data_IF_709236628139
#
_entry.id   IF_709236628139
#
_cell.length_a   1.000
_cell.length_b   1.000
_cell.length_c   1.000
_cell.angle_alpha   90.00
_cell.angle_beta   90.00
_cell.angle_gamma   90.00
#
_symmetry.space_group_name_H-M   'P 1'
#
loop_
_entity.id
_entity.type
_entity.pdbx_description
1 polymer ?
#
# COMPACT_ATOMS: atom_id res chain seq x y z
N UNK A 1 4.63 -5.00 7.97
CA UNK A 1 4.71 -6.10 6.42
C UNK A 1 5.43 -6.13 5.46
N UNK A 2 6.07 -7.20 5.41
CA UNK A 2 6.62 -7.26 4.42
C UNK A 2 6.23 -7.86 2.81
N UNK A 3 7.12 -7.35 1.88
CA UNK A 3 6.17 -7.70 0.82
C UNK A 3 7.22 -7.76 -0.54
N UNK A 4 7.70 -8.73 -1.44
CA UNK A 4 8.22 -8.96 -2.50
C UNK A 4 7.69 -8.57 -3.66
N UNK A 5 8.18 -7.37 -4.15
CA UNK A 5 7.64 -6.65 -5.28
C UNK A 5 8.30 -7.67 -6.86
N UNK A 6 6.51 -7.82 -7.35
CA UNK A 6 7.30 -8.92 -8.71
C UNK A 6 6.98 -7.93 -9.75
N UNK A 7 6.48 -6.64 -9.67
CA UNK A 7 6.35 -5.77 -11.01
C UNK A 7 5.90 -4.52 -10.62
N UNK A 8 6.25 -3.80 -11.29
CA UNK A 8 5.25 -2.12 -11.96
C UNK A 8 5.12 -1.87 -13.00
N UNK A 9 3.44 -1.27 -12.10
CA UNK A 9 2.28 -1.37 -12.87
C UNK A 9 2.26 0.17 -13.32
N UNK A 10 2.00 0.19 -14.59
CA UNK A 10 2.03 1.63 -15.10
C UNK A 10 0.11 2.21 -15.04
N UNK A 11 -0.53 1.09 -15.30
CA UNK A 11 -1.70 1.11 -15.53
C UNK A 11 -2.64 0.61 -14.57
N UNK A 12 -3.96 1.21 -13.76
CA UNK A 12 -4.94 2.62 -14.31
C UNK A 12 -4.10 3.61 -13.87
N UNK A 13 -2.98 3.16 -12.61
CA UNK A 13 -2.42 4.56 -12.13
C UNK A 13 -0.63 3.41 -12.07
N UNK A 14 0.27 4.52 -12.03
CA UNK A 14 1.43 3.74 -11.80
C UNK A 14 1.80 2.98 -10.38
N UNK A 15 2.75 2.14 -10.06
CA UNK A 15 2.29 1.88 -8.54
C UNK A 15 3.11 0.47 -8.74
N UNK A 16 2.99 -0.68 -8.09
CA UNK A 16 3.68 -1.55 -7.71
C UNK A 16 3.04 -2.65 -7.38
N UNK A 17 3.34 -4.23 -7.92
CA UNK A 17 2.59 -5.20 -7.43
C UNK A 17 3.69 -6.07 -6.74
N UNK A 18 3.07 -6.90 -5.46
CA UNK A 18 4.04 -7.69 -4.73
C UNK A 18 3.59 -8.14 -4.38
N UNK A 19 4.13 -9.54 -3.61
CA UNK A 19 3.34 -10.41 -2.71
C UNK A 19 3.58 -10.57 -1.36
N UNK A 20 2.99 -11.10 -0.59
CA UNK A 20 2.93 -10.59 0.69
C UNK A 20 3.52 -11.73 1.51
N UNK A 21 4.75 -11.59 2.02
CA UNK A 21 5.89 -12.42 2.41
C UNK A 21 5.19 -13.01 4.31
N UNK A 22 5.14 -12.06 4.79
CA UNK A 22 5.20 -11.54 6.08
C UNK A 22 4.02 -10.77 6.39
N UNK A 23 3.25 -10.96 7.84
CA UNK A 23 2.74 -9.83 7.79
C UNK A 23 2.91 -9.53 9.70
N UNK A 24 2.97 -8.63 10.28
CA UNK A 24 2.90 -8.84 11.99
C UNK A 24 1.91 -7.65 12.37
N UNK A 25 0.40 -8.17 12.72
CA UNK A 25 -0.57 -7.15 13.04
C UNK A 25 -0.23 -6.81 14.62
N UNK A 26 -1.21 -5.55 14.73
CA UNK A 26 -0.74 -5.22 16.09
C UNK A 26 -2.07 -5.67 17.11
N UNK A 27 -3.03 -5.33 16.63
CA UNK A 27 -4.07 -6.24 16.84
C UNK A 27 -4.45 -7.28 16.04
N UNK A 28 -5.45 -8.20 16.93
CA UNK A 28 -6.10 -9.92 16.46
C UNK A 28 -7.46 -9.18 15.48
N UNK A 29 -8.05 -8.20 15.50
CA UNK A 29 -8.53 -7.28 14.87
C UNK A 29 -8.77 -6.49 13.39
N UNK A 30 -7.48 -6.56 13.40
CA UNK A 30 -6.55 -5.59 12.41
C UNK A 30 -6.59 -6.42 11.11
N UNK A 31 -7.31 -5.58 10.39
CA UNK A 31 -7.63 -6.16 8.73
C UNK A 31 -6.51 -6.07 8.20
N UNK A 32 -5.36 -6.97 7.72
CA UNK A 32 -4.65 -6.71 6.93
C UNK A 32 -3.99 -7.79 5.71
N UNK A 33 -3.64 -7.42 4.70
CA UNK A 33 -3.74 -8.40 4.00
C UNK A 33 -3.18 -9.99 4.24
N UNK A 34 -3.12 -10.95 3.52
CA UNK A 34 -2.65 -12.17 4.09
C UNK A 34 -2.11 -12.54 3.41
N UNK A 35 -0.66 -13.61 3.73
CA UNK A 35 0.53 -14.05 3.37
C UNK A 35 -0.23 -14.66 1.82
N UNK A 36 1.12 -14.57 0.91
CA UNK A 36 1.03 -14.99 -0.47
C UNK A 36 -0.11 -14.21 -1.33
N UNK A 37 -0.74 -13.07 -0.42
CA UNK A 37 -1.77 -12.57 -1.82
C UNK A 37 -0.74 -11.34 -2.52
N UNK A 38 -0.95 -11.26 -3.35
CA UNK A 38 -0.52 -10.66 -4.64
C UNK A 38 -1.20 -8.87 -4.60
N UNK A 39 -0.96 -8.23 -3.62
CA UNK A 39 -1.48 -6.69 -3.56
C UNK A 39 -1.21 -5.65 -4.42
N UNK A 40 -1.59 -4.48 -5.13
CA UNK A 40 -1.14 -3.54 -6.00
C UNK A 40 -1.14 -2.13 -5.11
N UNK A 41 -0.51 -1.22 -5.21
CA UNK A 41 -0.30 -0.48 -4.76
C UNK A 41 0.55 0.50 -4.92
N UNK A 42 0.70 2.36 -4.64
CA UNK A 42 1.60 2.95 -4.65
C UNK A 42 2.19 3.07 -3.66
N UNK A 43 3.41 3.54 -3.57
CA UNK A 43 4.69 3.88 -3.07
C UNK A 43 4.30 5.34 -2.00
N UNK A 44 3.87 5.10 -0.57
CA UNK A 44 3.82 6.60 -0.04
C UNK A 44 5.01 6.99 0.86
N UNK A 45 5.01 8.06 1.32
CA UNK A 45 6.25 8.27 2.04
C UNK A 45 5.99 8.19 3.20
N UNK A 46 6.58 7.91 4.59
CA UNK A 46 6.32 7.34 5.74
C UNK A 46 5.04 8.14 6.92
N UNK A 47 4.60 9.32 6.29
CA UNK A 47 4.17 10.35 6.86
C UNK A 47 2.32 9.75 5.84
N UNK A 48 2.17 9.53 4.76
CA UNK A 48 1.29 8.86 3.84
C UNK A 48 0.71 10.01 3.41
N UNK A 49 1.55 11.24 3.28
CA UNK A 49 1.08 12.42 2.85
C UNK A 49 1.62 12.45 1.02
N UNK A 50 2.44 11.96 0.50
CA UNK A 50 2.78 12.31 -0.39
C UNK A 50 3.55 10.58 -1.10
N UNK A 51 2.93 10.57 -2.66
CA UNK A 51 4.27 9.24 -2.90
C UNK A 51 5.61 9.43 -3.38
N UNK A 52 6.21 8.28 -2.81
CA UNK A 52 7.57 7.92 -3.11
C UNK A 52 7.78 8.54 -4.57
N UNK A 53 9.09 9.33 -4.93
CA UNK A 53 9.64 9.54 -6.33
C UNK A 53 10.02 8.35 -7.11
N UNK A 54 8.93 8.37 -7.85
CA UNK A 54 9.72 6.73 -8.82
C UNK A 54 10.87 6.00 -9.14
N UNK A 55 11.96 7.27 -8.96
CA UNK A 55 13.18 6.79 -9.06
C UNK A 55 14.25 5.91 -7.47
N UNK A 56 13.13 6.01 -6.46
CA UNK A 56 13.27 5.65 -5.46
C UNK A 56 12.11 4.13 -5.78
N UNK A 57 11.84 3.90 -6.45
CA UNK A 57 11.12 2.33 -6.01
C UNK A 57 11.90 1.43 -5.49
N UNK A 58 11.27 0.64 -5.19
CA UNK A 58 11.64 -0.58 -5.33
C UNK A 58 11.74 -1.66 -6.72
N UNK A 59 12.81 -2.05 -6.61
CA UNK A 59 12.41 -3.24 -8.33
C UNK A 59 12.09 -4.75 -8.19
N UNK A 60 11.87 -5.34 -8.87
CA UNK A 60 11.04 -6.66 -8.83
C UNK A 60 12.43 -7.50 -8.49
N UNK A 61 11.57 -8.06 -7.60
CA UNK A 61 12.80 -9.42 -6.77
C UNK A 61 13.50 -8.64 -5.41
N UNK A 62 13.05 -7.37 -5.34
CA UNK A 62 13.26 -6.79 -3.98
C UNK A 62 12.41 -6.73 -2.80
N UNK A 63 12.70 -7.30 -1.66
CA UNK A 63 11.79 -6.83 -0.11
C UNK A 63 11.89 -6.02 0.16
N UNK A 64 10.39 -5.32 0.68
CA UNK A 64 10.45 -3.94 1.51
C UNK A 64 9.38 -4.33 2.26
N UNK A 65 9.69 -3.14 3.00
CA UNK A 65 9.18 -3.49 4.51
C UNK A 65 8.06 -2.22 4.64
N UNK A 66 6.86 -2.32 4.42
CA UNK A 66 5.80 -1.00 4.58
C UNK A 66 4.89 -1.20 5.72
N UNK A 67 3.76 -0.60 6.11
CA UNK A 67 2.85 -0.59 7.33
C UNK A 67 1.90 -0.44 6.66
N UNK A 68 0.80 -0.96 6.94
CA UNK A 68 -0.42 -1.00 6.55
C UNK A 68 -1.99 -0.54 7.16
N UNK A 69 -2.71 0.56 6.98
CA UNK A 69 -3.42 1.17 7.62
C UNK A 69 -4.84 1.26 6.55
N UNK A 70 -5.80 1.53 7.17
CA UNK A 70 -6.86 2.41 6.67
C UNK A 70 -7.38 3.48 7.24
N UNK A 71 -7.18 4.38 6.28
CA UNK A 71 -8.27 5.81 6.46
C UNK A 71 -9.70 5.91 6.26
N UNK A 72 -10.73 5.88 7.61
CA UNK A 72 -11.87 6.13 6.69
C UNK A 72 -12.32 7.50 6.80
N UNK A 73 -12.77 7.83 5.90
CA UNK A 73 -13.19 9.32 5.70
C UNK A 73 -14.08 9.58 4.66
N UNK A 74 -14.30 10.53 4.46
CA UNK A 74 -15.43 11.40 3.07
C UNK A 74 -14.99 11.67 1.62
N UNK A 75 -15.03 10.78 0.60
CA UNK A 75 -14.37 10.79 -0.25
C UNK A 75 -15.51 11.75 -1.12
N UNK A 76 -14.81 12.93 -1.39
CA UNK A 76 -15.62 13.70 -2.45
C UNK A 76 -15.38 13.17 -4.00
N UNK A 77 -16.60 12.50 -3.97
CA UNK A 77 -17.50 12.25 -5.50
C UNK A 77 -17.93 13.13 -5.98
N UNK A 78 -17.85 14.11 -6.89
CA UNK A 78 -18.26 14.83 -7.66
C UNK A 78 -19.63 15.33 -6.99
N UNK A 79 -19.36 15.89 -5.87
CA UNK A 79 -20.33 16.58 -4.81
C UNK A 79 -21.63 15.69 -3.94
N UNK A 80 -20.91 14.71 -4.10
CA UNK A 80 -21.37 13.53 -3.51
C UNK A 80 -20.44 12.97 -2.48
N UNK A 81 -20.39 13.60 -0.90
CA UNK A 81 -19.81 12.75 -0.18
C UNK A 81 -20.20 11.32 0.21
N UNK A 82 -19.55 10.47 0.14
CA UNK A 82 -19.59 8.83 0.82
C UNK A 82 -18.22 8.59 1.42
N UNK A 83 -18.77 7.64 2.72
CA UNK A 83 -17.77 7.26 3.46
C UNK A 83 -17.19 6.04 2.76
N UNK A 84 -15.99 6.66 2.42
CA UNK A 84 -14.76 5.80 1.87
C UNK A 84 -13.83 5.29 2.85
N UNK A 85 -13.03 4.38 2.66
CA UNK A 85 -11.82 3.66 3.31
C UNK A 85 -10.69 3.36 2.02
N UNK A 86 -10.15 4.36 2.57
CA UNK A 86 -8.44 4.72 1.65
C UNK A 86 -7.77 3.78 1.93
N UNK A 87 -6.43 3.03 1.73
CA UNK A 87 -5.92 1.45 2.13
C UNK A 87 -4.32 2.39 1.86
N UNK A 88 -3.58 2.86 2.60
CA UNK A 88 -2.48 3.43 2.46
C UNK A 88 -1.21 2.00 2.96
N UNK A 89 -0.35 2.51 1.80
CA UNK A 89 1.29 1.28 2.22
C UNK A 89 2.17 2.54 2.57
N UNK A 90 2.38 3.39 3.01
CA UNK A 90 3.67 3.34 3.51
C UNK A 90 5.25 3.52 3.96
N UNK A 91 5.72 3.30 3.01
CA UNK A 91 7.26 2.74 2.76
C UNK A 91 7.95 3.38 4.40
N UNK A 92 8.56 2.52 5.02
CA UNK A 92 9.41 3.02 6.30
C UNK A 92 9.02 2.67 7.61
N UNK A 93 10.31 2.19 8.87
CA UNK A 93 9.76 2.06 9.99
C UNK A 93 9.56 2.99 10.48
#
# INVERSE_FOLDING_TARGET
>A
MEVEITETVAQPYPGLKGRVESVKTQAESTECPIRGEVIAFAPESVDYQSMIPRQHWPKPGQRVWMRYQYLDGECKNDGNPKPCRIQHYPMGW
#
